data_IF_536870902470
#
_entry.id   IF_536870902470
#
_cell.length_a   1.000
_cell.length_b   1.000
_cell.length_c   1.000
_cell.angle_alpha   90.00
_cell.angle_beta   90.00
_cell.angle_gamma   90.00
#
_symmetry.space_group_name_H-M   'P 1'
#
loop_
_entity.id
_entity.type
_entity.pdbx_description
1 polymer ?
#
# COMPACT_ATOMS: atom_id res chain seq x y z
N UNK A 1 -13.44 2.37 -8.19
CA UNK A 1 -13.78 2.13 -8.22
C UNK A 1 -14.36 0.93 -8.58
N UNK A 2 -14.50 0.71 -7.91
CA UNK A 2 -14.80 0.00 -8.43
C UNK A 2 -14.62 -0.13 -8.47
N UNK A 3 -15.02 0.61 -7.91
CA UNK A 3 -15.37 0.04 -8.52
C UNK A 3 -15.16 -0.75 -8.41
N UNK A 4 -15.15 0.01 -8.73
CA UNK A 4 -15.81 -0.60 -8.54
C UNK A 4 -15.70 -0.84 -9.09
N UNK A 5 -15.92 -0.44 -9.09
CA UNK A 5 -16.03 -0.62 -9.47
C UNK A 5 -16.13 -0.71 -10.19
N UNK A 6 -15.77 -0.51 -9.79
CA UNK A 6 -16.06 -0.42 -9.94
C UNK A 6 -16.14 -0.49 -10.28
N UNK A 7 -16.02 -0.38 -10.34
CA UNK A 7 -16.16 -0.62 -11.01
C UNK A 7 -16.07 -0.48 -11.60
N UNK A 8 -15.64 -0.25 -11.08
CA UNK A 8 -15.96 -0.53 -11.92
C UNK A 8 -15.72 -0.42 -12.43
N UNK A 9 -15.81 -0.22 -12.36
CA UNK A 9 -15.58 -0.16 -13.10
C UNK A 9 -15.35 0.11 -12.97
N UNK A 10 -15.04 0.44 -13.48
CA UNK A 10 -14.98 0.87 -13.56
C UNK A 10 -14.44 0.90 -14.26
N UNK A 11 -14.25 1.56 -14.53
CA UNK A 11 -13.33 1.56 -14.75
C UNK A 11 -13.27 1.58 -14.99
N UNK A 12 -13.18 2.12 -15.26
CA UNK A 12 -12.44 2.53 -14.59
C UNK A 12 -11.23 3.22 -15.35
N UNK A 13 -11.30 3.28 -15.02
CA UNK A 13 -11.00 4.30 -14.23
C UNK A 13 -9.25 4.82 -15.24
N UNK A 14 -9.12 6.07 -15.26
CA UNK A 14 -7.83 5.85 -15.90
C UNK A 14 -6.32 5.19 -15.13
N UNK A 15 -5.85 4.69 -15.66
CA UNK A 15 -4.35 4.17 -15.13
C UNK A 15 -4.92 2.64 -14.72
N UNK A 16 -6.23 2.31 -14.74
CA UNK A 16 -7.01 1.19 -14.68
C UNK A 16 -7.34 0.48 -15.93
N UNK A 17 -7.38 0.96 -17.22
CA UNK A 17 -8.05 0.68 -18.34
C UNK A 17 -7.52 -1.00 -18.63
N UNK A 18 -8.55 -1.11 -19.23
CA UNK A 18 -8.18 -2.86 -19.29
C UNK A 18 -8.05 -3.60 -17.83
N UNK A 19 -8.18 -3.10 -16.60
CA UNK A 19 -8.08 -3.65 -15.50
C UNK A 19 -9.67 -3.74 -15.02
N UNK A 20 -10.75 -3.80 -15.44
CA UNK A 20 -11.57 -3.64 -14.47
C UNK A 20 -12.19 -4.77 -13.77
N UNK A 21 -12.54 -4.26 -12.55
CA UNK A 21 -12.35 -6.22 -11.40
C UNK A 21 -10.68 -6.19 -11.37
N UNK A 22 -10.09 -5.94 -11.61
CA UNK A 22 -9.23 -6.58 -11.06
C UNK A 22 -8.27 -5.37 -10.03
N UNK A 23 -7.96 -5.70 -8.64
CA UNK A 23 -7.14 -5.30 -8.19
C UNK A 23 -5.83 -4.72 -8.45
N UNK A 24 -5.38 -3.58 -7.53
CA UNK A 24 -4.21 -2.86 -7.49
C UNK A 24 -3.10 -3.49 -6.54
N UNK A 25 -1.75 -3.10 -6.47
CA UNK A 25 -1.68 -3.44 -5.37
C UNK A 25 -0.46 -2.38 -4.76
N UNK A 26 -0.01 -2.15 -3.55
CA UNK A 26 0.34 -0.90 -3.01
C UNK A 26 1.58 -1.38 -1.88
N UNK A 27 2.19 -0.46 -1.46
CA UNK A 27 3.48 -0.25 -0.70
C UNK A 27 2.67 0.66 0.32
N UNK A 28 2.56 0.65 1.99
CA UNK A 28 2.57 1.72 2.69
C UNK A 28 3.34 1.56 3.87
N UNK A 29 4.38 3.09 3.78
CA UNK A 29 5.54 2.69 5.19
C UNK A 29 4.76 3.35 6.16
N UNK A 30 5.19 2.66 7.72
CA UNK A 30 4.73 3.67 8.62
C UNK A 30 5.84 3.12 9.26
N UNK A 31 5.95 3.88 11.08
CA UNK A 31 6.79 3.74 11.75
C UNK A 31 6.26 3.16 12.89
N UNK A 32 6.72 1.92 13.02
CA UNK A 32 6.02 1.37 14.10
C UNK A 32 6.29 1.86 15.10
N UNK A 33 6.86 3.21 16.11
CA UNK A 33 6.31 3.46 16.76
C UNK A 33 5.31 4.39 17.00
N UNK A 34 4.99 4.84 15.90
CA UNK A 34 3.36 5.85 15.71
C UNK A 34 2.49 5.25 15.26
N UNK A 35 2.83 4.14 14.56
CA UNK A 35 1.55 2.70 14.53
C UNK A 35 2.00 1.62 13.72
N UNK A 36 2.02 0.57 14.41
CA UNK A 36 2.40 -0.88 14.11
C UNK A 36 1.39 -1.75 13.23
N UNK A 37 1.49 -2.69 12.26
CA UNK A 37 0.92 -3.59 11.97
C UNK A 37 0.05 -4.25 12.61
N UNK A 38 0.80 -4.45 13.91
CA UNK A 38 -0.07 -5.11 15.13
C UNK A 38 -1.06 -4.21 16.09
N UNK A 39 -0.65 -2.83 15.78
CA UNK A 39 -2.05 -1.86 16.28
C UNK A 39 -3.10 -2.13 15.11
N UNK A 40 -2.84 -2.26 13.50
CA UNK A 40 -4.00 -1.91 13.19
C UNK A 40 -4.71 -3.32 13.41
N UNK A 41 -4.09 -4.15 13.38
CA UNK A 41 -4.94 -6.00 13.95
C UNK A 41 -5.58 -5.65 15.15
N UNK A 42 -5.40 -5.05 16.16
CA UNK A 42 -6.04 -4.64 17.46
C UNK A 42 -7.14 -3.86 17.07
N UNK A 43 -7.33 -2.66 15.86
CA UNK A 43 -8.18 -1.75 15.73
C UNK A 43 -9.07 -2.23 14.97
N UNK A 44 -8.56 -2.78 14.08
CA UNK A 44 -9.47 -3.53 12.67
C UNK A 44 -9.21 -2.82 11.81
N UNK A 45 -9.43 -1.32 11.60
CA UNK A 45 -8.99 -0.56 10.76
C UNK A 45 -8.19 0.59 11.09
N UNK A 46 -7.97 1.53 9.97
CA UNK A 46 -7.49 2.85 10.52
C UNK A 46 -7.99 3.39 9.45
N UNK A 47 -7.63 4.89 9.14
CA UNK A 47 -7.83 6.15 8.12
C UNK A 47 -6.06 6.84 8.12
N UNK A 48 -5.98 5.95 6.99
CA UNK A 48 -4.24 6.32 6.51
C UNK A 48 -3.85 7.83 5.84
N UNK A 49 -3.74 8.25 6.71
CA UNK A 49 -3.75 10.02 6.59
C UNK A 49 -2.35 10.76 6.92
N UNK A 50 -1.86 12.03 6.89
CA UNK A 50 -0.58 12.40 7.10
C UNK A 50 0.35 12.24 5.89
N UNK A 51 -0.02 11.79 4.82
CA UNK A 51 1.01 11.54 3.64
C UNK A 51 1.14 13.03 2.70
N UNK A 52 2.12 14.09 2.94
CA UNK A 52 2.63 15.06 2.59
C UNK A 52 3.24 14.78 0.85
N UNK A 53 4.30 14.02 1.00
CA UNK A 53 5.16 13.63 -0.21
C UNK A 53 4.50 14.04 -1.61
N UNK A 54 4.24 14.75 -2.52
CA UNK A 54 3.20 14.64 -4.06
C UNK A 54 3.40 13.54 -4.57
N UNK A 55 4.35 12.81 -4.93
CA UNK A 55 3.93 11.61 -5.63
C UNK A 55 3.83 10.19 -4.63
N UNK A 56 3.82 9.74 -3.28
CA UNK A 56 2.73 9.52 -2.44
C UNK A 56 1.64 9.88 -2.60
N UNK A 57 0.84 11.19 -2.13
CA UNK A 57 -0.05 11.83 -2.64
C UNK A 57 -0.71 11.02 -3.44
N UNK A 58 -0.65 11.37 -4.79
CA UNK A 58 -0.49 10.55 -6.31
C UNK A 58 -0.89 9.44 -6.44
N UNK A 59 -0.06 8.74 -5.64
CA UNK A 59 -0.21 6.98 -5.57
C UNK A 59 -1.77 7.18 -4.59
N UNK A 60 -1.60 7.47 -3.56
CA UNK A 60 -2.91 7.65 -2.72
C UNK A 60 -3.93 7.52 -3.01
N UNK A 61 -3.83 8.64 -3.92
CA UNK A 61 -5.28 9.18 -4.65
C UNK A 61 -6.12 8.12 -5.33
N UNK A 62 -5.19 7.01 -5.98
CA UNK A 62 -5.03 6.06 -6.79
C UNK A 62 -5.65 4.98 -5.99
N UNK A 63 -5.89 4.49 -5.15
CA UNK A 63 -6.05 3.48 -4.16
C UNK A 63 -7.85 3.53 -4.45
N UNK A 64 -7.86 2.18 -4.59
CA UNK A 64 -9.38 1.86 -5.12
C UNK A 64 -10.14 0.34 -3.90
N UNK A 65 -11.41 0.50 -3.26
CA UNK A 65 -11.74 -0.19 -2.80
C UNK A 65 -11.33 -1.98 -2.90
N UNK A 66 -10.56 -2.72 -2.25
CA UNK A 66 -10.20 -3.60 -2.29
C UNK A 66 -8.71 -4.73 -2.75
N UNK A 67 -8.12 -2.82 -3.08
CA UNK A 67 -6.60 -3.13 -3.59
C UNK A 67 -6.23 -3.54 -2.15
N UNK A 68 -4.88 -4.37 -3.16
CA UNK A 68 -3.86 -5.40 -1.60
C UNK A 68 -2.90 -4.21 -1.14
N UNK A 69 -2.56 -4.24 0.03
CA UNK A 69 -1.56 -3.36 0.80
C UNK A 69 -0.44 -4.03 1.65
N UNK A 70 0.82 -4.16 1.10
CA UNK A 70 1.48 -4.71 2.23
C UNK A 70 2.29 -2.99 3.31
N UNK A 71 2.71 -3.85 4.59
CA UNK A 71 2.54 -3.07 5.17
C UNK A 71 3.78 -2.86 5.64
N UNK A 72 4.61 -2.01 5.49
CA UNK A 72 5.97 -1.66 5.72
C UNK A 72 6.25 -0.93 6.64
N UNK A 73 7.44 -1.59 8.02
CA UNK A 73 7.84 -0.53 9.59
C UNK A 73 8.66 -0.08 8.55
N UNK A 74 9.04 1.07 8.78
CA UNK A 74 10.31 2.02 8.66
C UNK A 74 11.59 2.03 10.11
N UNK A 75 12.15 2.80 10.01
CA UNK A 75 13.05 2.96 11.57
C UNK A 75 13.66 1.90 11.18
N UNK A 76 14.22 0.94 12.58
CA UNK A 76 14.87 -0.34 12.24
C UNK A 76 14.90 -1.13 12.13
N UNK A 77 13.57 -1.30 12.49
CA UNK A 77 13.36 -3.10 11.30
C UNK A 77 13.39 -2.73 9.68
N UNK A 78 12.57 -1.63 8.66
CA UNK A 78 12.73 -1.97 7.69
C UNK A 78 12.50 -3.03 6.86
N UNK A 79 11.14 -3.08 7.30
CA UNK A 79 10.88 -4.88 6.50
C UNK A 79 9.34 -4.84 6.21
N UNK A 80 8.92 -5.13 5.35
CA UNK A 80 7.13 -5.90 4.89
C UNK A 80 6.94 -6.55 6.33
N UNK A 81 5.93 -6.42 6.78
CA UNK A 81 5.57 -7.43 7.76
C UNK A 81 3.96 -7.58 8.16
N UNK A 82 3.24 -7.31 7.08
CA UNK A 82 1.76 -8.04 6.84
C UNK A 82 0.87 -7.54 5.40
N UNK A 83 0.07 -7.95 5.69
CA UNK A 83 -1.14 -7.95 4.70
C UNK A 83 -1.75 -6.37 4.40
N UNK A 84 -2.10 -5.70 3.98
CA UNK A 84 -3.63 -5.12 4.28
C UNK A 84 -4.47 -5.00 3.14
N UNK A 85 -5.62 -4.36 3.63
CA UNK A 85 -6.49 -3.71 2.08
C UNK A 85 -7.12 -2.62 2.17
N UNK A 86 -7.50 -1.97 0.79
CA UNK A 86 -8.19 -0.97 0.95
C UNK A 86 -9.57 -1.23 1.39
N UNK A 87 -10.51 -0.73 2.36
CA UNK A 87 -11.38 -0.42 2.65
C UNK A 87 -12.73 -0.26 1.87
N UNK A 88 -12.10 1.10 1.23
CA UNK A 88 -12.82 2.09 0.56
C UNK A 88 -11.63 2.40 -0.36
N UNK A 89 -12.32 3.52 -1.72
CA UNK A 89 -11.76 4.70 -2.64
C UNK A 89 -11.06 5.21 -1.69
N UNK A 90 -9.43 6.00 -2.38
CA UNK A 90 -9.17 7.22 -1.63
C UNK A 90 -10.38 8.36 -1.79
N UNK A 91 -10.08 9.32 -0.53
CA UNK A 91 -11.23 10.25 -0.62
C UNK A 91 -10.61 11.66 0.29
N UNK A 92 -11.02 12.74 0.32
CA UNK A 92 -10.67 13.80 0.47
C UNK A 92 -10.28 13.91 2.00
N UNK A 93 -9.41 14.24 2.66
CA UNK A 93 -9.32 14.18 3.93
C UNK A 93 -10.06 15.27 4.63
N UNK A 94 -10.88 14.85 5.78
CA UNK A 94 -12.06 16.35 5.98
C UNK A 94 -11.22 17.18 7.08
N UNK A 95 -9.70 16.78 7.13
CA UNK A 95 -8.80 17.85 8.25
C UNK A 95 -8.65 18.78 6.89
N UNK A 96 -8.18 18.26 6.02
CA UNK A 96 -7.63 19.12 4.76
C UNK A 96 -8.47 20.12 4.36
N UNK A 97 -8.64 21.77 4.59
CA UNK A 97 -9.68 22.27 4.33
C UNK A 97 -9.09 22.59 2.63
N UNK A 98 -8.07 22.62 1.76
CA UNK A 98 -8.15 22.45 0.65
C UNK A 98 -8.81 21.74 -0.35
N UNK A 99 -8.82 20.29 0.50
CA UNK A 99 -9.51 19.05 -0.21
C UNK A 99 -8.39 18.69 -0.93
N UNK A 100 -6.97 18.72 -0.94
CA UNK A 100 -5.81 18.19 -1.71
C UNK A 100 -5.29 16.87 -1.64
N UNK A 101 -5.85 16.51 -0.37
CA UNK A 101 -4.86 15.23 0.28
C UNK A 101 -6.03 14.81 0.22
N UNK A 102 -5.27 13.23 -0.06
CA UNK A 102 -5.88 12.17 0.11
C UNK A 102 -6.21 11.03 0.98
N UNK A 103 -7.08 10.81 1.48
CA UNK A 103 -6.69 9.59 2.91
C UNK A 103 -7.41 8.33 2.43
N UNK A 104 -6.91 7.31 2.86
CA UNK A 104 -8.08 5.71 2.75
C UNK A 104 -7.79 5.37 3.82
N UNK A 105 -9.17 4.08 4.02
CA UNK A 105 -9.66 3.52 5.13
C UNK A 105 -8.92 2.10 4.93
N UNK A 106 -7.78 1.33 5.79
CA UNK A 106 -7.38 0.08 5.75
C UNK A 106 -7.65 -0.56 6.74
N UNK A 107 -8.21 -1.94 6.25
CA UNK A 107 -7.46 -2.63 7.31
C UNK A 107 -6.93 -4.12 7.08
N UNK A 108 -6.84 -4.70 8.58
CA UNK A 108 -5.92 -5.39 8.14
C UNK A 108 -6.27 -7.06 7.36
N UNK A 109 -5.44 -7.63 6.60
CA UNK A 109 -5.57 -9.25 6.35
C UNK A 109 -5.02 -10.45 6.97
N UNK A 110 -3.80 -9.93 6.97
CA UNK A 110 -2.78 -11.36 7.78
C UNK A 110 -1.33 -10.51 7.93
N UNK A 111 -0.66 -11.26 8.71
CA UNK A 111 0.22 -10.76 9.57
C UNK A 111 1.70 -11.83 8.86
N UNK A 112 2.57 -11.59 7.85
CA UNK A 112 3.20 -11.89 7.30
C UNK A 112 3.86 -13.33 8.36
N UNK A 113 4.32 -14.44 7.52
CA UNK A 113 5.15 -15.64 8.47
C UNK A 113 6.10 -15.24 8.78
N UNK A 114 7.05 -14.43 7.91
CA UNK A 114 8.41 -13.99 8.17
C UNK A 114 9.02 -12.03 7.70
N UNK A 115 9.04 -11.65 8.26
CA UNK A 115 9.39 -9.98 7.90
C UNK A 115 10.19 -10.36 6.48
N UNK A 116 10.04 -9.37 5.37
CA UNK A 116 10.91 -9.11 4.15
C UNK A 116 11.32 -7.95 4.14
N UNK A 117 12.79 -8.28 5.01
CA UNK A 117 13.31 -7.00 5.17
C UNK A 117 13.91 -6.54 3.51
N UNK A 118 14.41 -4.93 3.76
CA UNK A 118 14.69 -4.36 3.22
C UNK A 118 15.60 -4.71 1.89
N UNK A 119 16.77 -5.21 2.90
CA UNK A 119 18.28 -5.63 2.99
C UNK A 119 18.01 -6.82 1.73
N UNK A 120 17.11 -8.14 2.20
CA UNK A 120 16.73 -8.96 1.18
C UNK A 120 16.07 -8.50 -0.27
N UNK A 121 15.38 -7.27 0.09
CA UNK A 121 14.56 -7.43 -1.35
C UNK A 121 15.90 -6.43 -2.12
N UNK A 122 16.58 -5.72 -1.91
CA UNK A 122 17.95 -5.05 -1.87
C UNK A 122 18.77 -6.07 -2.83
N UNK A 123 19.16 -7.16 -1.82
CA UNK A 123 19.48 -7.89 -2.95
C UNK A 123 19.27 -8.82 -3.84
N UNK A 124 18.13 -8.82 -4.03
CA UNK A 124 17.37 -9.97 -5.17
C UNK A 124 17.50 -9.02 -6.27
N UNK A 125 17.66 -9.21 -7.53
CA UNK A 125 17.88 -8.63 -8.86
C UNK A 125 16.27 -8.08 -10.01
N UNK A 126 15.56 -9.39 -9.09
CA UNK A 126 13.98 -9.20 -9.35
C UNK A 126 13.60 -8.00 -8.81
N UNK A 127 14.42 -7.01 -8.02
CA UNK A 127 13.44 -5.73 -7.55
C UNK A 127 14.33 -4.68 -7.95
N UNK A 128 15.17 -5.10 -9.15
CA UNK A 128 16.07 -3.62 -9.52
C UNK A 128 14.87 -2.42 -9.71
N UNK A 129 13.77 -2.77 -10.40
CA UNK A 129 13.07 -1.51 -10.65
C UNK A 129 11.59 -1.21 -9.72
N UNK A 130 11.66 -1.82 -8.45
CA UNK A 130 10.46 -1.56 -7.88
C UNK A 130 11.09 -0.21 -6.78
N UNK A 131 9.90 0.35 -6.37
CA UNK A 131 9.86 1.85 -6.29
C UNK A 131 10.55 1.69 -4.94
N UNK A 132 10.18 0.63 -4.16
CA UNK A 132 10.77 0.67 -2.46
C UNK A 132 12.64 0.53 -2.82
N UNK A 133 13.30 0.49 -3.60
CA UNK A 133 14.69 0.25 -3.91
C UNK A 133 14.97 1.46 -4.51
N UNK A 134 14.49 2.06 -5.25
CA UNK A 134 14.46 2.73 -6.02
C UNK A 134 14.46 4.21 -5.60
N UNK A 135 13.30 4.81 -4.48
CA UNK A 135 12.71 5.48 -4.17
C UNK A 135 12.59 5.55 -2.72
N UNK A 136 13.94 6.19 -2.06
CA UNK A 136 13.98 5.22 -0.62
C UNK A 136 13.16 6.32 0.45
N UNK A 137 12.54 7.69 -0.31
CA UNK A 137 11.95 8.39 0.91
C UNK A 137 10.63 8.52 0.78
N UNK A 138 9.85 7.70 -0.41
CA UNK A 138 8.71 7.29 -0.78
C UNK A 138 7.87 6.16 0.00
N UNK A 139 6.45 6.79 0.64
CA UNK A 139 6.15 6.25 1.54
C UNK A 139 4.80 5.27 1.13
N UNK A 140 4.53 5.63 -0.23
CA UNK A 140 3.02 5.18 -0.73
C UNK A 140 3.35 4.67 -2.29
N UNK A 141 3.41 3.72 -2.93
CA UNK A 141 3.86 2.93 -3.85
C UNK A 141 3.03 1.95 -4.62
N UNK A 142 3.38 1.65 -5.91
CA UNK A 142 2.66 0.93 -6.53
C UNK A 142 3.63 -0.90 -6.31
N UNK A 143 2.82 -1.80 -6.25
CA UNK A 143 3.33 -3.17 -6.35
C UNK A 143 3.06 -3.65 -7.54
N UNK A 144 3.86 -4.68 -8.37
CA UNK A 144 3.15 -4.90 -9.33
C UNK A 144 3.06 -6.61 -9.14
N UNK A 145 2.23 -7.26 -9.76
CA UNK A 145 1.82 -8.16 -9.22
C UNK A 145 3.43 -9.32 -8.81
N UNK A 146 3.99 -9.16 -10.12
CA UNK A 146 5.08 -9.61 -9.88
C UNK A 146 6.22 -10.23 -8.61
N UNK A 147 6.08 -8.54 -8.52
CA UNK A 147 6.81 -8.21 -7.05
C UNK A 147 6.04 -8.76 -5.92
N UNK A 148 5.13 -8.19 -5.63
CA UNK A 148 4.03 -8.97 -4.84
C UNK A 148 4.08 -10.45 -4.58
N UNK A 149 4.01 -11.42 -5.71
CA UNK A 149 4.56 -12.69 -5.81
C UNK A 149 5.39 -13.13 -4.83
N UNK A 150 6.55 -12.63 -5.32
CA UNK A 150 7.85 -12.66 -5.31
C UNK A 150 8.56 -12.57 -3.89
N UNK A 151 7.64 -11.18 -2.66
CA UNK A 151 7.58 -11.07 -1.63
C UNK A 151 6.95 -11.92 -0.68
N UNK A 152 5.59 -12.43 -1.17
CA UNK A 152 4.65 -13.34 -0.48
C UNK A 152 5.59 -14.81 -0.37
N UNK A 153 6.35 -15.04 -1.35
CA UNK A 153 7.25 -16.63 -1.62
C UNK A 153 8.39 -16.21 -0.74
N UNK A 154 9.13 -15.00 -0.42
CA UNK A 154 10.22 -14.73 0.58
C UNK A 154 9.59 -14.55 2.40
N UNK A 155 8.37 -14.49 2.19
CA UNK A 155 8.01 -14.55 3.42
C UNK A 155 7.21 -15.68 3.97
N UNK A 156 7.18 -16.60 3.10
CA UNK A 156 6.85 -18.04 3.65
C UNK A 156 8.19 -18.79 3.68
N UNK A 157 9.68 -18.39 3.15
CA UNK A 157 10.22 -19.10 3.16
C UNK A 157 11.44 -19.70 3.87
#
# INVERSE_FOLDING_TARGET
RAGQAGRAGRAGGAGRAGWAGRSMNWLLKEEPTNYSFDALVKDRKTVWSGVKNPLAQKHLHAVKKGDRIFFYHTGDEKAVVGIAKALGDAYPDPADKAGKQAVVDVGPVKKLARPVTLSAIKADPDFKDFALVRISRLSVMPVTDSEWARIEKMSAG
#
